data_IF_519786966607
#
_entry.id   IF_519786966607
#
_cell.length_a   1.000
_cell.length_b   1.000
_cell.length_c   1.000
_cell.angle_alpha   90.00
_cell.angle_beta   90.00
_cell.angle_gamma   90.00
#
_symmetry.space_group_name_H-M   'P 1'
#
loop_
_entity.id
_entity.type
_entity.pdbx_description
1 polymer ?
#
# COMPACT_ATOMS: atom_id res chain seq x y z
N UNK A 1 -0.39 6.67 -9.80
CA UNK A 1 -0.68 7.85 -8.44
C UNK A 1 -2.25 8.38 -8.43
N UNK A 2 -2.87 7.70 -8.54
CA UNK A 2 -4.56 8.33 -7.85
C UNK A 2 -4.66 8.41 -6.11
N UNK A 3 -5.78 9.15 -5.84
CA UNK A 3 -5.74 9.09 -4.69
C UNK A 3 -6.09 11.06 -4.34
N UNK A 4 -6.90 11.44 -3.82
CA UNK A 4 -7.11 12.58 -3.17
C UNK A 4 -6.52 12.69 -1.83
N UNK A 5 -6.37 11.98 -1.33
CA UNK A 5 -6.44 12.24 0.46
C UNK A 5 -4.44 11.72 0.54
N UNK A 6 -3.95 12.69 0.67
CA UNK A 6 -2.36 12.34 0.84
C UNK A 6 -2.06 12.87 2.19
N UNK A 7 -0.73 12.34 2.52
CA UNK A 7 -0.54 12.15 3.97
C UNK A 7 0.21 13.25 3.87
N UNK A 8 0.25 14.85 5.01
CA UNK A 8 1.32 15.56 5.23
C UNK A 8 2.08 15.06 5.99
N UNK A 9 3.38 14.89 4.86
CA UNK A 9 4.53 14.06 5.73
C UNK A 9 5.26 15.09 6.66
N UNK A 10 5.63 16.24 6.74
CA UNK A 10 5.85 17.20 7.60
C UNK A 10 5.11 16.99 9.03
N UNK A 11 4.16 16.66 9.36
CA UNK A 11 3.83 16.16 11.03
C UNK A 11 3.68 15.12 10.91
N UNK A 12 3.78 13.83 10.05
CA UNK A 12 4.22 12.70 10.56
C UNK A 12 5.56 12.55 10.93
N UNK A 13 5.60 11.64 12.54
CA UNK A 13 6.20 11.36 13.38
C UNK A 13 6.84 10.50 12.20
N UNK A 14 8.70 9.79 12.50
CA UNK A 14 9.54 9.41 11.22
C UNK A 14 8.76 7.90 11.66
N UNK A 15 8.20 7.15 12.62
CA UNK A 15 7.50 5.90 12.71
C UNK A 15 6.19 6.08 11.77
N UNK A 16 5.47 7.12 12.00
CA UNK A 16 4.13 6.68 11.38
C UNK A 16 4.30 6.74 9.73
N UNK A 17 5.57 7.65 9.36
CA UNK A 17 5.41 7.48 7.77
C UNK A 17 6.43 6.71 7.95
N UNK A 18 7.06 5.65 8.31
CA UNK A 18 7.31 4.27 8.15
C UNK A 18 6.08 3.09 8.31
N UNK A 19 5.25 2.87 9.22
CA UNK A 19 4.27 2.36 9.12
C UNK A 19 3.25 2.83 7.94
N UNK A 20 3.07 4.18 7.06
CA UNK A 20 2.46 4.28 5.75
C UNK A 20 3.33 3.93 4.84
N UNK A 21 4.28 3.86 4.77
CA UNK A 21 5.25 3.25 3.63
C UNK A 21 5.33 2.01 3.84
N UNK A 22 5.16 1.09 4.66
CA UNK A 22 4.72 -0.43 4.93
C UNK A 22 3.44 -0.84 4.16
N UNK A 23 2.26 0.23 4.89
CA UNK A 23 1.29 -0.42 3.79
C UNK A 23 1.13 -0.36 2.45
N UNK A 24 2.16 1.18 1.94
CA UNK A 24 1.93 1.60 0.23
C UNK A 24 2.34 0.26 -0.03
N UNK A 25 4.01 0.21 0.43
CA UNK A 25 4.84 -0.83 -0.61
C UNK A 25 3.86 -2.31 -0.41
N UNK A 26 3.24 -2.74 0.77
CA UNK A 26 2.43 -4.14 0.80
C UNK A 26 1.53 -3.89 0.21
N UNK A 27 0.89 -3.18 -0.34
CA UNK A 27 0.08 -3.06 -1.10
C UNK A 27 0.28 -3.10 -2.48
N UNK A 28 1.46 -2.09 -3.05
CA UNK A 28 2.13 -2.38 -4.32
C UNK A 28 2.57 -3.73 -4.47
N UNK A 29 3.13 -4.32 -4.07
CA UNK A 29 3.54 -5.68 -3.84
C UNK A 29 2.55 -6.98 -4.00
N UNK A 30 2.08 -6.90 -3.42
CA UNK A 30 0.29 -7.60 -3.21
C UNK A 30 0.05 -7.66 -4.81
N UNK A 31 -0.17 -6.24 -5.52
CA UNK A 31 -1.24 -5.82 -6.79
C UNK A 31 -0.19 -6.91 -7.41
N UNK A 32 1.26 -6.15 -7.52
CA UNK A 32 1.97 -7.48 -8.87
C UNK A 32 2.45 -8.57 -8.67
N UNK A 33 1.59 -8.85 -7.10
CA UNK A 33 1.90 -10.60 -7.06
C UNK A 33 0.74 -11.59 -7.78
N UNK A 34 -0.30 -10.46 -7.46
CA UNK A 34 -1.76 -10.81 -7.83
C UNK A 34 -2.53 -10.47 -9.34
N UNK A 35 -2.33 -9.57 -9.82
CA UNK A 35 -2.36 -8.67 -10.37
C UNK A 35 -1.62 -8.70 -11.80
N UNK A 36 -0.50 -8.54 -11.47
CA UNK A 36 0.81 -7.93 -12.45
C UNK A 36 1.62 -6.73 -12.22
N UNK A 37 2.50 -6.59 -13.05
CA UNK A 37 3.44 -5.84 -13.09
C UNK A 37 2.97 -4.05 -12.96
N UNK A 38 2.34 -4.45 -14.16
CA UNK A 38 1.85 -3.21 -14.97
C UNK A 38 0.71 -2.87 -14.21
N UNK A 39 -0.33 -2.98 -13.31
CA UNK A 39 -1.09 -2.62 -12.53
C UNK A 39 -0.74 -1.95 -11.05
N UNK A 40 0.44 -2.55 -10.72
CA UNK A 40 1.31 -1.54 -9.81
C UNK A 40 1.65 -0.11 -10.04
N UNK A 41 1.01 0.63 -11.31
CA UNK A 41 0.98 1.97 -11.69
C UNK A 41 -0.50 2.66 -11.43
N UNK A 42 -1.58 1.39 -11.08
CA UNK A 42 -2.75 2.43 -10.57
C UNK A 42 -2.55 2.03 -8.88
N UNK A 43 -1.78 2.23 -8.01
CA UNK A 43 -1.63 2.35 -6.72
C UNK A 43 -1.85 3.82 -6.60
N UNK A 44 -2.62 4.01 -5.45
CA UNK A 44 -3.59 5.37 -5.55
C UNK A 44 -2.98 5.13 -3.48
N UNK A 45 -3.37 6.84 -2.83
CA UNK A 45 -3.12 7.20 -1.34
C UNK A 45 -4.35 6.62 -0.82
N UNK A 46 -5.52 6.93 -1.65
CA UNK A 46 -7.10 6.65 -1.01
C UNK A 46 -6.82 5.29 -0.43
N UNK A 47 -6.70 4.13 -0.59
CA UNK A 47 -7.06 2.91 -0.69
C UNK A 47 -5.56 2.30 0.33
N UNK A 48 -4.23 3.19 0.32
CA UNK A 48 -3.67 2.94 1.42
C UNK A 48 -3.84 3.76 2.86
N UNK A 49 -4.68 4.53 2.96
CA UNK A 49 -5.55 5.47 3.90
C UNK A 49 -6.54 4.45 3.83
N UNK A 50 -7.13 3.89 3.50
CA UNK A 50 -8.49 2.84 4.06
C UNK A 50 -7.79 1.50 4.58
N UNK A 51 -6.56 0.90 3.94
CA UNK A 51 -5.82 -0.20 4.70
C UNK A 51 -5.36 -0.07 5.58
N UNK A 52 -4.54 1.22 6.40
CA UNK A 52 -4.02 1.84 7.44
C UNK A 52 -5.61 1.89 8.31
N UNK A 53 -6.86 2.27 8.15
CA UNK A 53 -7.75 2.44 9.00
C UNK A 53 -8.47 1.23 9.08
N UNK A 54 -8.54 0.27 8.31
CA UNK A 54 -9.10 -0.72 8.85
C UNK A 54 -7.95 -1.57 9.91
N UNK A 55 -6.66 -1.85 9.72
CA UNK A 55 -5.77 -2.40 10.27
C UNK A 55 -5.55 -2.23 11.50
N UNK A 56 -6.13 -0.41 11.66
CA UNK A 56 -6.23 0.06 13.31
C UNK A 56 -7.28 -0.33 13.67
N UNK A 57 -7.83 -0.88 12.94
CA UNK A 57 -9.85 -1.14 13.67
C UNK A 57 -9.92 -2.72 13.59
N UNK A 58 -8.90 -3.72 13.49
CA UNK A 58 -8.61 -5.02 13.21
C UNK A 58 -7.46 -5.94 14.07
N UNK A 59 -7.52 -6.81 14.65
CA UNK A 59 -6.78 -7.35 15.24
C UNK A 59 -5.69 -7.89 14.39
N UNK A 60 -5.62 -7.64 13.02
CA UNK A 60 -4.62 -7.96 11.81
C UNK A 60 -3.15 -7.45 12.00
N UNK A 61 -2.03 -8.25 12.00
CA UNK A 61 -0.91 -7.54 11.89
C UNK A 61 -0.16 -8.63 11.62
N UNK A 62 0.09 -8.57 10.02
CA UNK A 62 0.57 -8.66 8.79
C UNK A 62 1.92 -8.25 9.52
N UNK A 63 2.92 -9.68 8.85
CA UNK A 63 4.59 -9.54 9.46
C UNK A 63 4.65 -8.15 8.37
N UNK A 64 5.91 -7.48 8.54
CA UNK A 64 6.24 -6.33 7.61
C UNK A 64 7.97 -6.90 7.83
N UNK A 65 8.56 -6.39 6.39
CA UNK A 65 9.58 -7.04 5.95
C UNK A 65 10.05 -6.30 5.11
N UNK A 66 11.49 -6.23 4.58
CA UNK A 66 12.21 -5.00 3.83
C UNK A 66 12.49 -5.62 2.29
N UNK A 67 11.46 -5.28 1.34
CA UNK A 67 11.19 -5.20 -0.24
C UNK A 67 12.05 -4.24 -1.00
N UNK A 68 13.00 -4.88 -2.50
CA UNK A 68 13.24 -4.15 -3.38
C UNK A 68 12.30 -2.99 -3.91
N UNK A 69 11.74 -1.67 -4.35
CA UNK A 69 11.01 -0.75 -4.80
C UNK A 69 11.43 -1.10 -6.41
N UNK A 70 10.18 -1.43 -7.27
CA UNK A 70 10.04 -1.39 -8.80
C UNK A 70 10.69 -0.16 -9.41
N UNK A 71 10.13 1.02 -8.47
CA UNK A 71 10.88 2.51 -8.95
C UNK A 71 12.15 2.91 -8.51
N UNK A 72 12.71 2.52 -7.59
CA UNK A 72 14.19 2.29 -7.21
C UNK A 72 14.47 0.69 -6.95
N UNK A 73 15.27 0.13 -7.94
CA UNK A 73 15.70 -1.26 -7.42
C UNK A 73 16.54 -1.51 -6.28
N UNK A 74 17.44 -0.42 -5.99
CA UNK A 74 18.86 -0.03 -5.19
C UNK A 74 18.24 0.40 -3.98
N UNK A 75 16.86 0.72 -3.54
CA UNK A 75 16.09 1.07 -2.34
C UNK A 75 15.13 0.35 -1.81
N UNK A 76 15.85 -0.34 -0.83
CA UNK A 76 14.86 -1.50 -0.03
C UNK A 76 14.05 -0.41 0.96
N UNK A 77 12.71 -0.64 0.90
CA UNK A 77 11.73 -0.04 1.55
C UNK A 77 10.86 -1.28 2.53
N UNK A 78 10.32 -0.67 3.79
CA UNK A 78 9.46 -1.83 4.19
C UNK A 78 8.14 -1.91 3.58
N UNK A 79 7.83 -3.26 3.45
CA UNK A 79 6.03 -3.42 3.27
C UNK A 79 6.06 -4.69 4.34
N UNK A 80 4.56 -4.27 4.37
CA UNK A 80 3.61 -5.40 5.12
C UNK A 80 3.56 -6.44 3.89
N UNK A 81 3.72 -7.93 4.31
CA UNK A 81 3.58 -9.08 3.66
C UNK A 81 2.07 -9.82 3.46
N UNK A 82 1.35 -9.47 2.84
CA UNK A 82 -0.21 -9.95 2.75
C UNK A 82 -0.99 -9.54 3.61
N UNK A 83 -1.94 -10.62 4.08
CA UNK A 83 -3.06 -10.18 4.86
C UNK A 83 -4.15 -9.79 4.21
N UNK A 84 -5.44 -10.20 5.19
CA UNK A 84 -6.68 -9.98 4.27
C UNK A 84 -7.10 -8.45 3.98
N UNK A 85 -6.83 -7.62 4.79
CA UNK A 85 -6.57 -6.18 4.31
C UNK A 85 -6.03 -5.34 3.25
N UNK A 86 -4.91 -6.29 2.95
CA UNK A 86 -3.76 -5.57 2.09
C UNK A 86 -4.43 -6.53 0.90
N UNK A 87 -4.63 -7.69 0.83
CA UNK A 87 -5.16 -7.84 -0.22
C UNK A 87 -6.51 -7.04 -0.84
N UNK A 88 -7.51 -7.01 0.18
CA UNK A 88 -8.33 -6.45 0.02
C UNK A 88 -7.65 -5.25 -0.76
N UNK A 89 -6.93 -4.32 -0.40
CA UNK A 89 -6.82 -2.76 -0.72
C UNK A 89 -5.94 -3.21 -2.12
N UNK A 90 -5.37 -4.22 -2.09
CA UNK A 90 -4.87 -4.08 -3.56
C UNK A 90 -6.18 -4.87 -4.86
N UNK A 91 -7.05 -5.66 -4.16
CA UNK A 91 -8.10 -5.87 -5.41
C UNK A 91 -9.12 -4.45 -5.20
N UNK A 92 -9.72 -3.85 -4.21
CA UNK A 92 -10.18 -2.83 -4.56
C UNK A 92 -9.52 -1.48 -5.52
N UNK A 93 -7.90 -1.49 -5.47
CA UNK A 93 -7.41 -0.48 -6.02
C UNK A 93 -7.55 -0.64 -7.56
N UNK A 94 -7.81 -2.57 -7.71
CA UNK A 94 -7.70 -2.28 -9.19
C UNK A 94 -9.02 -2.27 -10.27
N UNK A 95 -10.47 -2.73 -8.99
CA UNK A 95 -11.96 -2.56 -9.43
C UNK A 95 -12.26 -1.12 -9.46
N UNK A 96 -11.58 0.07 -8.56
CA UNK A 96 -11.97 1.50 -8.46
C UNK A 96 -11.01 2.08 -10.24
N UNK A 97 -10.03 1.26 -10.72
CA UNK A 97 -8.61 1.83 -11.96
C UNK A 97 -9.60 1.41 -13.17
N UNK A 98 -10.24 -0.02 -13.13
CA UNK A 98 -11.18 -0.77 -13.74
C UNK A 98 -12.50 0.40 -14.36
N UNK A 99 -13.37 0.56 -13.05
CA UNK A 99 -14.54 1.41 -13.02
C UNK A 99 -14.75 2.52 -13.17
N UNK A 100 -13.70 3.36 -13.55
CA UNK A 100 -13.45 5.12 -13.38
C UNK A 100 -13.98 5.76 -12.79
N UNK A 101 -13.77 5.59 -11.02
CA UNK A 101 -14.05 6.24 -9.79
C UNK A 101 -13.43 7.36 -9.83
#
# INVERSE_FOLDING_TARGET
MFGYVRPYKPELLVRELSRYQSVYCGICKQIGRDYGHLERLLLGYDLTLLAILLLALSDEQPPEDFAGCISNPLKKRPALRGGQIIELAAGLTILMAYHKA
#
